data_IF_239563109050
#
_entry.id   IF_239563109050
#
_cell.length_a   1.000
_cell.length_b   1.000
_cell.length_c   1.000
_cell.angle_alpha   90.00
_cell.angle_beta   90.00
_cell.angle_gamma   90.00
#
_symmetry.space_group_name_H-M   'P 1'
#
loop_
_entity.id
_entity.type
_entity.pdbx_description
1 polymer ?
#
# COMPACT_ATOMS: atom_id res chain seq x y z
N UNK A 1 19.60 4.06 -11.78
CA UNK A 1 18.75 4.79 -10.54
C UNK A 1 18.94 4.03 -8.73
N UNK A 2 19.51 4.72 -7.70
CA UNK A 2 19.47 3.98 -6.99
C UNK A 2 18.55 4.37 -5.75
N UNK A 3 17.28 3.20 -4.98
CA UNK A 3 16.35 3.56 -4.65
C UNK A 3 16.28 2.68 -3.21
N UNK A 4 16.03 3.30 -2.42
CA UNK A 4 15.78 2.84 -0.28
C UNK A 4 14.57 2.20 -0.93
N UNK A 5 13.90 1.53 -0.24
CA UNK A 5 12.50 1.25 -0.46
C UNK A 5 12.32 0.66 0.94
N UNK A 6 11.18 0.72 1.56
CA UNK A 6 10.53 0.14 2.86
C UNK A 6 9.55 -0.24 2.87
N UNK A 7 9.38 -1.53 3.78
CA UNK A 7 7.54 -2.20 3.96
C UNK A 7 7.75 -2.62 5.56
N UNK A 8 6.65 -1.87 5.65
CA UNK A 8 6.37 -2.77 7.32
C UNK A 8 4.62 -3.09 7.70
N UNK A 9 4.02 -3.50 5.79
CA UNK A 9 2.94 -3.92 6.15
C UNK A 9 2.44 -5.08 6.67
N UNK A 10 3.43 -6.14 7.09
CA UNK A 10 3.55 -7.53 7.50
C UNK A 10 4.57 -7.68 8.57
N UNK A 11 5.99 -7.58 7.85
CA UNK A 11 6.97 -7.54 8.74
C UNK A 11 8.01 -6.12 8.57
N UNK A 12 8.38 -6.09 9.04
CA UNK A 12 9.61 -4.43 8.74
C UNK A 12 11.08 -5.13 7.79
N UNK A 13 10.38 -4.88 6.74
CA UNK A 13 11.95 -4.77 5.86
C UNK A 13 12.57 -3.46 4.91
N UNK A 14 13.46 -3.57 4.67
CA UNK A 14 14.50 -2.24 4.03
C UNK A 14 15.36 -3.22 2.61
N UNK A 15 15.33 -2.43 1.75
CA UNK A 15 16.36 -2.96 0.89
C UNK A 15 16.74 -1.81 0.05
N UNK A 16 18.35 -2.03 -0.12
CA UNK A 16 18.82 -0.80 -1.26
C UNK A 16 19.14 -1.29 -2.57
N UNK A 17 18.66 -1.05 -3.72
CA UNK A 17 18.46 -1.28 -5.17
C UNK A 17 19.46 -0.48 -6.16
N UNK A 18 19.78 -1.14 -7.15
CA UNK A 18 20.23 -0.45 -8.17
C UNK A 18 19.01 -0.93 -9.43
N UNK A 19 18.43 0.21 -9.94
CA UNK A 19 17.07 0.03 -10.98
C UNK A 19 17.78 0.41 -12.26
N UNK A 20 18.17 -0.20 -13.19
CA UNK A 20 19.10 0.25 -14.64
C UNK A 20 18.77 1.20 -15.07
N UNK A 21 16.98 1.37 -15.41
CA UNK A 21 16.63 2.35 -16.21
C UNK A 21 14.96 3.00 -15.10
N UNK A 22 14.90 3.52 -15.63
CA UNK A 22 13.29 4.33 -14.99
C UNK A 22 12.12 4.31 -15.67
N UNK A 23 12.12 3.48 -16.85
CA UNK A 23 11.12 2.87 -17.60
C UNK A 23 10.77 1.49 -17.23
N UNK A 24 8.96 1.23 -17.63
CA UNK A 24 8.49 0.19 -17.27
C UNK A 24 9.57 -1.39 -18.05
N UNK A 25 9.73 -2.38 -16.91
CA UNK A 25 10.24 -3.30 -17.35
C UNK A 25 11.58 -3.20 -16.97
N UNK A 26 12.04 -2.20 -16.09
CA UNK A 26 13.74 -2.23 -15.75
C UNK A 26 13.95 -3.41 -15.04
N UNK A 27 15.13 -3.98 -14.67
CA UNK A 27 15.51 -4.31 -13.99
C UNK A 27 16.32 -3.98 -12.25
N UNK A 28 15.48 -4.48 -11.54
CA UNK A 28 16.40 -4.08 -9.66
C UNK A 28 17.08 -5.25 -9.51
N UNK A 29 18.55 -4.53 -9.28
CA UNK A 29 19.58 -5.58 -8.47
C UNK A 29 19.57 -5.23 -6.54
N UNK A 30 19.20 -6.05 -6.08
CA UNK A 30 19.26 -5.95 -5.01
C UNK A 30 20.80 -6.03 -4.18
N UNK A 31 21.35 -4.91 -3.92
CA UNK A 31 22.67 -4.42 -3.10
C UNK A 31 22.39 -4.92 -1.91
N UNK A 32 21.62 -4.80 -1.11
CA UNK A 32 21.36 -5.07 0.31
C UNK A 32 20.13 -4.75 0.79
N UNK A 33 19.58 -6.06 1.78
CA UNK A 33 18.36 -6.20 2.43
C UNK A 33 18.45 -6.42 4.05
N UNK A 34 17.69 -6.25 4.30
CA UNK A 34 17.12 -6.77 5.90
C UNK A 34 15.97 -6.62 6.43
N UNK A 35 15.27 -7.67 7.14
CA UNK A 35 13.63 -8.15 6.96
C UNK A 35 13.64 -8.59 8.25
N UNK A 36 12.69 -8.41 9.14
CA UNK A 36 13.15 -8.59 10.83
C UNK A 36 11.61 -9.89 10.82
N UNK A 37 11.88 -11.19 11.30
CA UNK A 37 10.76 -12.11 11.38
C UNK A 37 9.79 -11.62 12.80
N UNK A 38 9.99 -10.85 13.22
CA UNK A 38 9.27 -10.06 14.26
C UNK A 38 8.47 -8.97 13.72
N UNK A 39 6.87 -9.18 14.03
CA UNK A 39 5.43 -8.80 13.14
C UNK A 39 5.48 -7.51 14.37
N UNK A 40 5.98 -7.16 15.52
CA UNK A 40 5.94 -6.12 16.30
C UNK A 40 6.92 -5.40 16.55
N UNK A 41 8.19 -5.18 16.08
CA UNK A 41 9.25 -4.53 16.76
C UNK A 41 9.21 -3.16 15.37
N UNK A 42 8.33 -3.34 14.04
CA UNK A 42 8.82 -2.54 12.79
C UNK A 42 9.05 -0.45 13.33
N UNK A 43 8.56 0.13 14.46
CA UNK A 43 9.11 1.62 14.32
C UNK A 43 10.70 1.39 15.13
N UNK A 44 11.22 0.23 15.60
CA UNK A 44 12.03 0.17 16.46
C UNK A 44 13.43 -0.27 15.26
N UNK A 45 13.14 -1.06 14.21
CA UNK A 45 14.06 -1.79 13.50
C UNK A 45 14.13 -0.63 12.06
N UNK A 46 13.24 -0.49 11.93
CA UNK A 46 13.14 0.67 10.59
C UNK A 46 13.84 1.81 9.72
N UNK A 47 14.65 2.04 11.08
CA UNK A 47 15.82 3.37 10.74
C UNK A 47 16.64 2.00 11.04
N UNK A 48 17.41 1.67 11.79
CA UNK A 48 18.23 0.89 12.01
C UNK A 48 18.81 0.16 10.81
N UNK A 49 18.11 -0.52 9.68
CA UNK A 49 17.98 -1.35 8.84
C UNK A 49 18.14 -0.41 7.42
N UNK A 50 17.73 1.06 7.83
CA UNK A 50 18.01 1.82 6.37
C UNK A 50 19.12 2.01 6.54
N UNK A 51 20.37 2.43 8.06
CA UNK A 51 21.24 2.86 8.05
C UNK A 51 22.09 1.54 7.93
N UNK A 52 22.13 0.04 7.91
CA UNK A 52 22.55 -0.77 7.91
C UNK A 52 22.89 -1.17 6.17
N UNK A 53 21.84 -0.94 5.43
CA UNK A 53 21.73 -1.33 4.18
C UNK A 53 22.64 -0.49 3.62
N UNK A 54 22.94 1.22 3.90
CA UNK A 54 23.65 2.00 3.31
C UNK A 54 25.19 1.44 3.60
N UNK A 55 25.49 1.37 5.14
CA UNK A 55 27.15 0.72 5.73
C UNK A 55 27.37 0.04 5.13
N UNK A 56 26.77 -0.95 5.03
CA UNK A 56 27.30 -2.23 4.45
C UNK A 56 27.57 -2.18 2.59
N UNK A 57 26.53 -1.63 1.83
CA UNK A 57 27.18 -0.59 0.47
C UNK A 57 27.92 0.00 0.22
N UNK A 58 28.61 0.74 1.59
CA UNK A 58 29.49 1.53 1.39
C UNK A 58 29.07 3.26 0.75
N UNK A 59 27.68 3.18 1.00
CA UNK A 59 26.75 4.45 0.21
C UNK A 59 26.22 5.24 1.33
N UNK A 60 25.56 6.14 0.99
CA UNK A 60 25.04 7.08 2.17
C UNK A 60 24.08 7.95 1.53
N UNK A 61 23.05 8.64 2.27
CA UNK A 61 21.72 8.98 1.66
C UNK A 61 21.60 10.05 0.57
N UNK A 62 22.91 10.97 0.01
CA UNK A 62 22.97 11.73 -0.64
C UNK A 62 23.27 10.73 -2.04
N UNK A 63 23.89 9.82 -2.09
CA UNK A 63 23.62 8.80 -3.12
C UNK A 63 22.45 7.84 -3.79
N UNK A 64 21.65 7.90 -2.86
CA UNK A 64 20.36 7.64 -2.93
C UNK A 64 19.43 8.57 -4.12
N UNK A 65 18.93 7.81 -4.58
CA UNK A 65 17.98 8.69 -5.88
C UNK A 65 16.50 8.99 -5.67
N UNK A 66 15.92 7.83 -4.80
CA UNK A 66 14.67 8.43 -4.28
C UNK A 66 14.56 6.90 -3.38
N UNK A 67 13.38 7.37 -2.35
CA UNK A 67 12.85 6.59 -0.71
C UNK A 67 11.78 5.76 -2.02
N UNK A 68 11.13 4.44 -1.66
CA UNK A 68 10.20 4.13 -2.11
C UNK A 68 9.81 3.20 -0.26
N UNK A 69 8.38 3.26 -0.68
CA UNK A 69 7.47 2.70 0.62
C UNK A 69 6.21 1.91 0.36
N UNK A 70 6.23 0.57 1.07
CA UNK A 70 4.59 -0.08 0.71
C UNK A 70 3.68 1.00 1.69
N UNK A 71 2.55 1.20 0.68
CA UNK A 71 1.45 1.46 1.36
C UNK A 71 0.49 1.01 2.07
N UNK A 72 0.62 -0.87 1.78
CA UNK A 72 0.19 -1.46 2.53
C UNK A 72 -1.05 -1.83 1.48
N UNK A 73 -2.28 -2.76 1.72
CA UNK A 73 -2.69 -2.56 3.37
C UNK A 73 -2.10 -3.38 4.58
N UNK A 74 -2.02 -3.15 5.55
CA UNK A 74 -1.52 -3.63 6.79
C UNK A 74 -2.27 -2.77 8.21
N UNK A 75 -1.96 -3.74 9.38
CA UNK A 75 -1.70 -3.03 10.86
C UNK A 75 -1.06 -1.59 10.76
N UNK A 76 -2.35 -0.50 11.44
CA UNK A 76 -2.25 0.87 11.60
C UNK A 76 -0.91 1.02 12.30
N UNK A 77 -0.32 0.80 13.09
CA UNK A 77 0.91 1.07 13.52
C UNK A 77 2.14 0.29 12.55
N UNK A 78 2.30 -0.57 12.35
CA UNK A 78 2.89 -1.50 11.21
C UNK A 78 3.27 -0.23 9.99
N UNK A 79 2.15 0.06 9.42
CA UNK A 79 2.15 0.94 8.02
C UNK A 79 2.51 2.17 8.68
N UNK A 80 2.49 3.54 9.70
CA UNK A 80 2.83 4.01 9.87
C UNK A 80 4.42 4.24 10.30
N UNK A 81 4.81 3.12 10.52
CA UNK A 81 6.46 3.21 11.30
C UNK A 81 6.99 3.26 9.84
N UNK A 82 6.71 2.54 8.56
CA UNK A 82 7.82 2.44 7.37
C UNK A 82 7.33 3.67 6.62
N UNK A 83 6.35 4.17 6.79
CA UNK A 83 5.72 5.56 5.89
C UNK A 83 6.51 6.46 6.33
N UNK A 84 6.44 6.51 7.64
CA UNK A 84 7.02 7.74 8.14
C UNK A 84 8.45 8.09 8.26
N UNK A 85 9.00 6.77 8.38
CA UNK A 85 10.61 6.59 8.00
C UNK A 85 11.38 6.90 6.36
N UNK A 86 10.55 6.16 5.93
CA UNK A 86 10.22 7.08 4.24
C UNK A 86 10.75 8.31 4.10
N UNK A 87 9.30 8.80 4.47
CA UNK A 87 9.40 10.00 4.41
C UNK A 87 10.22 11.16 5.14
N UNK A 88 10.65 10.54 6.12
CA UNK A 88 11.94 11.51 7.00
C UNK A 88 12.95 11.13 6.01
N UNK A 89 13.64 9.95 6.22
CA UNK A 89 14.61 10.02 4.88
C UNK A 89 14.61 10.60 4.02
N UNK A 90 13.26 10.74 3.04
CA UNK A 90 13.60 11.78 1.54
C UNK A 90 12.96 13.12 2.03
N UNK A 91 12.78 13.43 3.14
CA UNK A 91 12.57 15.00 3.37
C UNK A 91 14.54 14.93 3.91
N UNK A 92 14.78 14.18 4.91
CA UNK A 92 16.27 14.54 4.96
C UNK A 92 17.49 14.72 3.73
N UNK A 93 17.19 13.91 3.27
CA UNK A 93 17.86 13.75 1.67
C UNK A 93 17.41 14.48 0.45
N UNK A 94 16.21 15.59 0.76
CA UNK A 94 15.68 16.07 -0.21
C UNK A 94 15.88 15.16 -1.64
N UNK A 95 15.26 13.90 -1.30
CA UNK A 95 14.86 12.75 -2.18
C UNK A 95 13.25 12.59 -2.67
N UNK A 96 13.15 12.48 -3.76
CA UNK A 96 11.68 12.20 -4.36
C UNK A 96 11.26 10.81 -3.22
N UNK A 97 10.01 10.94 -2.44
CA UNK A 97 9.47 9.71 -1.98
C UNK A 97 7.86 9.27 -2.95
N UNK A 98 8.55 7.70 -3.76
CA UNK A 98 7.04 7.06 -3.93
C UNK A 98 6.63 5.85 -2.80
N UNK A 99 4.84 5.76 -3.32
CA UNK A 99 4.12 4.60 -2.62
C UNK A 99 3.75 3.63 -3.74
N UNK A 100 3.94 2.47 -3.13
CA UNK A 100 3.04 1.40 -3.95
C UNK A 100 2.41 0.15 -2.72
N UNK A 101 1.25 -0.09 -3.73
CA UNK A 101 0.64 -0.76 -2.90
C UNK A 101 1.33 -2.35 -2.20
N UNK A 102 1.59 -2.92 -0.65
CA UNK A 102 2.45 -3.86 -0.53
C UNK A 102 2.07 -5.15 -1.20
N UNK A 103 1.00 -5.35 -1.49
CA UNK A 103 0.41 -6.67 -1.46
C UNK A 103 0.88 -7.10 -3.28
N UNK A 104 1.47 -5.96 -3.83
CA UNK A 104 2.63 -5.88 -5.37
C UNK A 104 3.68 -6.51 -4.97
N UNK A 105 4.27 -6.66 -4.12
CA UNK A 105 5.52 -7.16 -3.90
C UNK A 105 5.27 -8.93 -3.59
N UNK A 106 4.40 -9.37 -3.09
CA UNK A 106 4.12 -10.90 -3.20
C UNK A 106 3.52 -11.46 -4.37
N UNK A 107 2.91 -10.55 -5.60
CA UNK A 107 2.71 -10.92 -6.77
C UNK A 107 4.15 -10.83 -7.83
N UNK A 108 4.70 -10.21 -7.44
CA UNK A 108 6.05 -9.62 -8.07
C UNK A 108 7.02 -10.74 -8.10
N UNK A 109 7.12 -11.27 -6.74
CA UNK A 109 7.86 -12.32 -5.95
C UNK A 109 7.53 -14.00 -7.22
N UNK A 110 6.03 -14.18 -6.86
CA UNK A 110 5.12 -15.10 -7.67
C UNK A 110 5.76 -14.83 -9.20
N UNK A 111 5.34 -14.07 -9.89
CA UNK A 111 5.63 -13.71 -10.90
C UNK A 111 7.27 -13.75 -11.35
N UNK A 112 8.44 -13.42 -10.96
CA UNK A 112 9.80 -13.39 -11.14
C UNK A 112 10.27 -15.05 -10.89
N UNK A 113 9.68 -15.65 -9.60
CA UNK A 113 9.74 -16.75 -9.60
C UNK A 113 9.39 -18.21 -11.15
N UNK A 114 8.67 -17.25 -11.58
CA UNK A 114 7.99 -17.71 -12.87
C UNK A 114 6.11 -19.10 -12.39
N UNK A 115 5.67 -18.92 -11.06
CA UNK A 115 4.64 -19.66 -10.67
C UNK A 115 3.80 -19.60 -11.87
N UNK A 116 3.65 -19.40 -12.75
CA UNK A 116 2.28 -18.72 -13.49
C UNK A 116 3.23 -19.52 -15.48
N UNK A 117 4.42 -19.78 -15.15
CA UNK A 117 4.92 -20.17 -16.31
C UNK A 117 4.48 -21.52 -16.87
N UNK A 118 4.16 -22.51 -15.34
CA UNK A 118 3.57 -24.15 -15.58
C UNK A 118 2.24 -24.13 -15.29
N UNK A 119 1.47 -23.23 -15.13
CA UNK A 119 0.36 -23.30 -14.69
C UNK A 119 -0.68 -23.82 -15.75
N UNK A 120 -1.37 -25.32 -15.10
CA UNK A 120 -1.77 -25.72 -16.42
C UNK A 120 -3.51 -25.49 -17.53
N UNK A 121 -3.34 -23.67 -16.68
CA UNK A 121 -4.31 -22.95 -17.46
C UNK A 121 -4.08 -22.75 -19.32
N UNK A 122 -2.25 -22.95 -19.38
CA UNK A 122 -1.70 -22.31 -20.43
C UNK A 122 -2.02 -23.79 -21.66
N UNK A 123 -2.91 -24.52 -21.28
CA UNK A 123 -2.50 -26.08 -22.14
C UNK A 123 -3.62 -26.67 -23.31
N UNK A 124 -4.81 -25.77 -22.69
CA UNK A 124 -6.28 -26.14 -23.86
C UNK A 124 -7.01 -24.82 -24.29
N UNK A 125 -6.48 -23.86 -24.57
CA UNK A 125 -7.10 -23.18 -25.67
C UNK A 125 -5.90 -22.59 -26.93
N UNK A 126 -6.18 -22.81 -27.46
CA UNK A 126 -5.31 -21.90 -29.27
C UNK A 126 -5.75 -20.65 -28.90
N UNK A 127 -6.58 -20.29 -27.83
CA UNK A 127 -7.10 -18.55 -28.60
C UNK A 127 -5.93 -17.84 -27.00
N UNK A 128 -5.74 -16.55 -27.59
CA UNK A 128 -4.80 -15.10 -26.93
C UNK A 128 -5.07 -15.41 -25.61
N UNK A 129 -3.82 -15.76 -25.04
CA UNK A 129 -4.11 -15.76 -23.64
C UNK A 129 -4.74 -14.93 -22.57
N UNK A 130 -5.45 -15.59 -21.91
CA UNK A 130 -6.49 -14.22 -21.05
C UNK A 130 -5.62 -14.46 -19.73
N UNK A 131 -5.81 -13.10 -19.35
CA UNK A 131 -5.01 -12.78 -18.10
C UNK A 131 -5.56 -14.25 -17.01
N UNK A 132 -4.57 -14.35 -16.18
CA UNK A 132 -5.15 -15.07 -14.80
C UNK A 132 -5.54 -14.34 -13.76
N UNK A 133 -6.66 -14.59 -13.36
CA UNK A 133 -6.83 -13.49 -12.07
C UNK A 133 -6.62 -14.45 -10.91
N UNK A 134 -5.76 -13.87 -10.19
CA UNK A 134 -5.06 -13.95 -8.95
C UNK A 134 -5.00 -13.65 -7.70
N UNK A 135 -5.33 -13.92 -6.63
CA UNK A 135 -5.57 -13.73 -5.10
C UNK A 135 -4.54 -13.43 -4.58
N UNK A 136 -4.46 -12.17 -4.11
CA UNK A 136 -3.16 -12.36 -2.95
C UNK A 136 -3.51 -11.58 -2.11
N UNK A 137 -3.18 -12.28 -0.86
CA UNK A 137 -3.43 -12.04 0.22
C UNK A 137 -2.67 -11.92 1.67
N UNK A 138 -2.51 -10.87 2.64
CA UNK A 138 -1.78 -11.22 3.83
C UNK A 138 -3.17 -11.31 5.31
N UNK A 139 -2.44 -11.54 6.26
CA UNK A 139 -3.31 -11.71 7.30
C UNK A 139 -3.77 -10.33 7.79
N UNK A 140 -5.07 -10.27 7.89
CA UNK A 140 -5.26 -9.42 8.55
C UNK A 140 -6.34 -9.36 9.88
N UNK A 141 -5.78 -10.19 10.77
CA UNK A 141 -5.74 -10.87 12.26
C UNK A 141 -7.36 -10.55 11.87
N UNK A 142 -7.79 -11.12 13.00
CA UNK A 142 -10.02 -11.72 13.58
C UNK A 142 -9.98 -12.14 12.40
N UNK A 143 -9.62 -13.05 11.65
CA UNK A 143 -10.06 -14.15 10.85
C UNK A 143 -10.28 -13.68 9.36
N UNK A 144 -9.71 -12.42 9.13
CA UNK A 144 -10.17 -11.69 7.56
C UNK A 144 -8.72 -12.16 6.82
N UNK A 145 -8.56 -11.56 5.93
CA UNK A 145 -7.81 -11.57 4.76
C UNK A 145 -7.56 -9.53 4.22
N UNK A 146 -6.60 -9.21 4.81
CA UNK A 146 -6.51 -8.07 3.42
C UNK A 146 -5.87 -8.78 2.05
N UNK A 147 -7.02 -8.08 0.67
CA UNK A 147 -6.56 -8.96 -0.66
C UNK A 147 -6.80 -8.21 -1.69
N UNK A 148 -6.14 -8.33 -3.02
CA UNK A 148 -6.25 -7.54 -4.06
C UNK A 148 -6.13 -8.99 -4.88
N UNK A 149 -6.76 -8.52 -5.84
CA UNK A 149 -6.93 -9.26 -7.26
C UNK A 149 -5.95 -8.68 -8.10
N UNK A 150 -5.46 -9.76 -9.52
CA UNK A 150 -4.21 -9.35 -9.98
C UNK A 150 -4.86 -9.91 -11.20
N UNK A 151 -4.27 -9.34 -12.66
CA UNK A 151 -4.65 -10.19 -13.66
C UNK A 151 -3.05 -10.19 -14.45
N UNK A 152 -2.72 -11.53 -13.98
CA UNK A 152 -1.54 -12.02 -14.81
C UNK A 152 -1.05 -12.47 -15.69
N UNK A 153 -0.18 -11.98 -16.73
CA UNK A 153 0.03 -12.20 -18.15
C UNK A 153 1.35 -13.18 -18.24
N UNK A 154 1.60 -13.37 -19.12
CA UNK A 154 3.51 -13.76 -19.88
C UNK A 154 3.85 -12.28 -19.63
N UNK A 155 4.04 -11.27 -20.02
CA UNK A 155 4.69 -10.44 -19.99
C UNK A 155 4.32 -9.28 -18.24
N UNK A 156 3.63 -9.37 -17.52
CA UNK A 156 3.32 -9.03 -16.32
C UNK A 156 1.90 -9.07 -15.69
N UNK A 157 1.96 -7.98 -15.05
CA UNK A 157 0.66 -8.43 -14.16
C UNK A 157 -0.17 -7.34 -13.73
N UNK A 158 -1.24 -6.97 -13.51
CA UNK A 158 -1.89 -5.36 -12.96
C UNK A 158 -2.65 -6.03 -12.01
N UNK A 159 -2.85 -4.55 -11.50
CA UNK A 159 -4.11 -4.80 -10.52
C UNK A 159 -5.57 -4.98 -11.34
N UNK A 160 -6.40 -5.94 -10.68
CA UNK A 160 -7.72 -6.08 -11.50
C UNK A 160 -9.13 -5.64 -10.45
N UNK A 161 -8.47 -6.23 -9.25
CA UNK A 161 -9.25 -5.36 -8.01
C UNK A 161 -8.79 -4.91 -6.53
N UNK A 162 -9.65 -4.51 -5.94
CA UNK A 162 -9.11 -3.97 -4.44
C UNK A 162 -8.36 -2.84 -4.13
N UNK A 163 -7.52 -2.85 -2.88
CA UNK A 163 -7.23 -3.68 -1.97
C UNK A 163 -8.37 -3.74 -1.15
N UNK A 164 -8.94 -4.88 -0.89
CA UNK A 164 -9.76 -5.05 0.30
C UNK A 164 -9.58 -6.07 1.60
N UNK A 165 -10.91 -5.43 2.30
CA UNK A 165 -10.45 -6.58 3.59
C UNK A 165 -11.66 -7.71 4.17
N UNK A 166 -11.59 -8.48 4.36
CA UNK A 166 -13.02 -9.43 4.81
C UNK A 166 -12.68 -10.94 5.42
N UNK A 167 -13.18 -11.95 5.97
CA UNK A 167 -13.43 -12.69 6.06
C UNK A 167 -12.88 -13.69 4.58
N UNK A 168 -11.89 -14.45 4.82
CA UNK A 168 -11.82 -15.24 3.56
C UNK A 168 -12.42 -16.51 3.21
N UNK A 169 -13.34 -16.94 3.91
CA UNK A 169 -14.67 -17.82 3.37
C UNK A 169 -15.76 -16.97 2.80
N UNK A 170 -15.53 -15.40 2.05
CA UNK A 170 -16.61 -14.45 1.59
C UNK A 170 -15.97 -13.93 0.41
N UNK A 171 -14.09 -14.26 0.34
CA UNK A 171 -13.75 -13.96 -0.76
C UNK A 171 -14.22 -14.79 -2.02
N UNK A 172 -14.88 -15.08 -2.96
CA UNK A 172 -15.35 -16.19 -3.30
C UNK A 172 -13.93 -15.41 -4.86
N UNK A 173 -13.16 -17.23 -5.44
CA UNK A 173 -12.80 -16.58 -6.93
C UNK A 173 -13.96 -16.72 -7.90
N UNK A 174 -13.39 -15.78 -9.25
CA UNK A 174 -14.05 -15.50 -10.54
C UNK A 174 -15.41 -16.91 -10.71
N UNK A 175 -16.08 -16.80 -11.63
CA UNK A 175 -17.13 -17.53 -12.03
C UNK A 175 -16.29 -18.45 -12.61
N UNK A 176 -15.89 -19.74 -11.65
CA UNK A 176 -15.42 -21.01 -11.45
C UNK A 176 -16.34 -21.82 -12.75
N UNK A 177 -15.53 -22.13 -13.81
CA UNK A 177 -16.35 -22.97 -14.45
C UNK A 177 -15.32 -24.78 -13.56
N UNK A 178 -15.96 -25.45 -13.46
CA UNK A 178 -15.09 -27.07 -12.93
C UNK A 178 -14.78 -27.66 -14.03
N UNK A 179 -15.15 -27.34 -14.82
CA UNK A 179 -13.64 -27.41 -16.57
C UNK A 179 -12.65 -26.57 -16.46
N UNK A 180 -12.45 -25.56 -15.75
CA UNK A 180 -10.90 -24.91 -16.14
C UNK A 180 -10.39 -24.72 -14.36
N UNK A 181 -9.05 -24.66 -14.63
CA UNK A 181 -8.16 -25.01 -13.34
C UNK A 181 -8.57 -23.76 -12.33
N UNK A 182 -8.75 -23.93 -10.36
CA UNK A 182 -8.97 -23.17 -10.08
C UNK A 182 -8.02 -21.90 -10.10
N UNK A 183 -8.51 -20.93 -9.73
CA UNK A 183 -7.78 -19.71 -9.96
C UNK A 183 -6.73 -19.28 -8.65
N UNK A 184 -5.68 -18.87 -9.03
CA UNK A 184 -4.40 -19.35 -7.73
C UNK A 184 -4.64 -18.21 -6.88
N UNK A 185 -3.92 -18.73 -4.92
CA UNK A 185 -4.23 -17.73 -4.24
C UNK A 185 -2.59 -18.17 -3.82
N UNK A 186 -2.20 -16.55 -3.59
CA UNK A 186 -0.91 -16.67 -3.04
C UNK A 186 -0.92 -15.36 -1.74
N UNK A 187 0.28 -15.60 -0.76
CA UNK A 187 0.65 -15.09 0.28
C UNK A 187 -0.05 -15.09 1.23
N UNK A 188 0.84 -14.96 2.54
CA UNK A 188 0.69 -15.54 3.90
C UNK A 188 -1.04 -15.62 4.42
N UNK A 189 -1.76 -14.55 4.03
CA UNK A 189 -3.20 -14.61 4.37
C UNK A 189 -3.92 -16.06 3.50
N UNK A 190 -3.48 -16.38 2.39
CA UNK A 190 -4.29 -16.91 1.63
C UNK A 190 -3.47 -18.88 2.40
N UNK A 191 -2.27 -18.89 2.59
CA UNK A 191 -1.77 -20.44 3.80
C UNK A 191 -2.67 -20.22 4.88
N UNK A 192 -2.97 -19.15 5.37
CA UNK A 192 -3.41 -19.35 6.65
C UNK A 192 -5.00 -19.40 6.47
N UNK A 193 -5.61 -19.70 5.78
CA UNK A 193 -7.13 -19.43 5.65
C UNK A 193 -7.21 -20.87 4.40
N UNK A 194 -6.18 -21.47 4.17
CA UNK A 194 -6.17 -22.34 2.66
C UNK A 194 -7.60 -23.14 2.35
N UNK A 195 -7.95 -23.25 3.71
CA UNK A 195 -9.08 -24.22 3.58
C UNK A 195 -10.39 -23.70 3.39
N UNK A 196 -10.60 -22.44 3.87
CA UNK A 196 -12.04 -21.82 3.50
C UNK A 196 -11.99 -20.98 1.99
N UNK A 197 -10.47 -20.91 1.16
CA UNK A 197 -9.98 -20.29 -0.02
C UNK A 197 -10.44 -21.11 -0.76
N UNK A 198 -10.07 -21.94 -0.37
CA UNK A 198 -10.11 -23.78 -1.39
C UNK A 198 -11.76 -23.77 -1.57
N UNK A 199 -12.99 -24.04 -0.45
CA UNK A 199 -14.17 -23.55 -0.39
C UNK A 199 -14.36 -22.84 -1.49
N UNK A 200 -13.74 -21.57 -1.51
CA UNK A 200 -14.33 -20.37 -2.04
C UNK A 200 -14.22 -20.44 -3.71
N UNK A 201 -13.27 -21.62 -4.07
CA UNK A 201 -13.46 -22.03 -5.58
C UNK A 201 -11.51 -21.51 -5.80
N UNK A 202 -10.71 -20.99 -4.92
CA UNK A 202 -9.27 -20.55 -4.81
C UNK A 202 -8.34 -22.14 -4.96
N UNK A 203 -7.31 -22.23 -5.84
CA UNK A 203 -5.96 -23.01 -5.79
C UNK A 203 -4.83 -22.32 -4.52
N UNK A 204 -4.74 -22.27 -3.64
CA UNK A 204 -3.87 -22.00 -2.60
C UNK A 204 -2.49 -22.62 -3.42
N UNK A 205 -1.72 -21.99 -3.79
CA UNK A 205 -0.22 -22.38 -4.10
C UNK A 205 0.69 -22.37 -3.19
N UNK A 206 0.88 -23.43 -2.87
CA UNK A 206 1.84 -23.75 -1.28
C UNK A 206 3.08 -23.48 -1.43
N UNK A 207 4.31 -23.53 -2.46
CA UNK A 207 5.44 -22.61 -2.46
C UNK A 207 5.28 -21.27 -2.20
N UNK A 208 3.87 -20.63 -2.73
CA UNK A 208 3.98 -19.11 -2.41
C UNK A 208 2.99 -18.61 -1.03
N UNK A 209 2.57 -19.88 0.04
CA UNK A 209 1.65 -19.64 0.66
C UNK A 209 2.11 -19.06 1.65
N UNK A 210 3.60 -19.18 1.90
CA UNK A 210 4.03 -18.06 3.34
C UNK A 210 4.48 -16.84 2.95
N UNK A 211 4.43 -16.13 2.08
CA UNK A 211 4.87 -14.71 1.37
C UNK A 211 4.50 -13.81 2.16
N UNK A 212 5.18 -12.84 2.61
CA UNK A 212 4.92 -11.77 3.20
C UNK A 212 5.42 -10.47 1.94
N UNK A 213 4.89 -9.05 2.15
CA UNK A 213 5.47 -8.33 1.23
C UNK A 213 6.83 -7.91 1.72
N UNK A 214 7.94 -7.94 1.10
CA UNK A 214 8.93 -7.75 1.68
C UNK A 214 9.63 -6.01 0.80
N UNK A 215 10.42 -5.65 0.63
CA UNK A 215 10.94 -4.31 0.84
C UNK A 215 11.58 -4.35 -0.73
N UNK A 216 12.29 -5.38 -0.62
CA UNK A 216 13.00 -6.26 -2.20
C UNK A 216 12.49 -6.76 -3.39
N UNK A 217 11.44 -7.68 -2.85
CA UNK A 217 10.33 -7.78 -4.22
C UNK A 217 9.43 -6.45 -4.11
N UNK A 218 9.11 -5.28 -3.45
CA UNK A 218 8.55 -3.98 -3.67
C UNK A 218 9.09 -3.14 -4.73
N UNK A 219 11.02 -3.05 -4.35
CA UNK A 219 11.68 -2.32 -5.41
C UNK A 219 11.64 -3.01 -6.67
N UNK A 220 11.70 -4.63 -7.14
CA UNK A 220 11.68 -5.18 -8.21
C UNK A 220 10.03 -4.71 -8.86
N UNK A 221 9.22 -5.19 -7.83
CA UNK A 221 7.75 -4.66 -8.46
C UNK A 221 8.01 -3.09 -9.08
N UNK A 222 8.42 -1.88 -8.07
CA UNK A 222 8.50 -0.77 -8.95
C UNK A 222 9.49 -0.65 -10.10
N UNK A 223 10.25 -1.30 -10.29
CA UNK A 223 10.76 -1.23 -11.40
C UNK A 223 10.48 -1.97 -12.68
N UNK A 224 9.54 -2.47 -12.67
CA UNK A 224 8.75 -3.32 -13.25
C UNK A 224 7.53 -2.16 -14.30
N UNK A 225 6.72 -1.52 -13.11
CA UNK A 225 6.22 -0.47 -13.61
C UNK A 225 6.86 0.54 -13.74
N UNK A 226 7.86 0.94 -13.67
CA UNK A 226 8.75 2.07 -13.92
C UNK A 226 8.52 3.33 -12.65
N UNK A 227 9.98 3.27 -12.38
CA UNK A 227 9.56 4.31 -10.79
C UNK A 227 9.09 5.50 -11.03
N UNK A 228 9.07 6.43 -12.09
CA UNK A 228 8.30 7.58 -12.35
C UNK A 228 6.92 7.09 -12.64
N UNK A 229 6.20 6.29 -13.08
CA UNK A 229 5.09 5.88 -12.84
C UNK A 229 4.46 5.71 -11.62
N UNK A 230 4.85 5.54 -10.18
CA UNK A 230 4.68 5.45 -9.00
C UNK A 230 3.78 7.32 -8.77
N UNK A 231 3.01 6.60 -7.83
CA UNK A 231 2.46 7.35 -7.11
C UNK A 231 3.75 8.20 -6.31
N UNK A 232 3.38 9.57 -6.00
CA UNK A 232 4.00 10.43 -4.80
C UNK A 232 3.37 10.57 -3.68
N UNK A 233 1.79 10.05 -4.02
CA UNK A 233 1.11 9.92 -2.31
C UNK A 233 1.46 8.95 -2.08
N UNK A 234 2.06 8.94 -0.60
CA UNK A 234 2.15 7.67 0.25
C UNK A 234 1.52 7.77 1.29
N UNK A 235 0.02 7.91 1.23
CA UNK A 235 -0.94 7.74 2.33
C UNK A 235 -0.88 6.33 2.55
N UNK A 236 -1.21 5.66 4.06
CA UNK A 236 -1.45 4.26 4.29
C UNK A 236 -3.25 3.77 3.47
N UNK A 237 -2.91 2.51 2.96
CA UNK A 237 -3.96 1.96 2.77
C UNK A 237 -5.30 1.73 3.80
N UNK A 238 -5.59 2.38 4.68
CA UNK A 238 -6.35 1.82 5.73
C UNK A 238 -7.81 1.32 4.87
N UNK A 239 -7.89 0.04 5.22
CA UNK A 239 -9.17 -0.45 4.70
C UNK A 239 -10.13 -0.48 6.46
N UNK A 240 -10.08 -0.44 7.55
CA UNK A 240 -10.42 -0.39 8.38
C UNK A 240 -11.01 1.06 9.12
N UNK A 241 -11.66 0.85 9.47
CA UNK A 241 -12.14 2.29 10.50
C UNK A 241 -11.16 1.40 11.86
N UNK A 242 -10.92 2.85 12.90
CA UNK A 242 -10.26 2.74 13.98
C UNK A 242 -10.92 2.07 14.38
N UNK A 243 -10.62 1.34 15.74
CA UNK A 243 -11.62 0.23 16.77
C UNK A 243 -10.68 1.25 17.81
N UNK A 244 -10.59 2.39 17.94
CA UNK A 244 -9.78 3.71 19.41
C UNK A 244 -11.65 4.22 19.75
N UNK A 245 -12.12 3.30 20.60
CA UNK A 245 -13.55 3.75 21.50
C UNK A 245 -12.90 4.58 22.15
N UNK A 246 -13.33 5.99 21.93
CA UNK A 246 -13.43 6.98 22.65
C UNK A 246 -13.92 7.05 24.12
N UNK A 247 -12.91 7.27 25.00
CA UNK A 247 -13.28 6.93 26.80
C UNK A 247 -14.27 7.78 26.31
N UNK A 248 -15.71 7.16 27.79
CA UNK A 248 -16.51 7.77 27.92
C UNK A 248 -16.31 9.32 28.97
N UNK A 249 -15.65 9.24 29.62
CA UNK A 249 -14.85 10.19 30.10
C UNK A 249 -14.35 11.51 29.08
N UNK A 250 -14.15 11.62 27.83
CA UNK A 250 -13.44 12.21 27.19
C UNK A 250 -14.58 12.63 26.41
N UNK A 251 -16.15 11.78 26.11
CA UNK A 251 -17.02 12.18 25.23
C UNK A 251 -17.35 13.17 26.21
N UNK A 252 -18.25 12.93 27.91
CA UNK A 252 -18.51 13.68 28.71
C UNK A 252 -17.77 15.05 28.86
N UNK A 253 -16.78 15.23 28.96
CA UNK A 253 -15.82 16.53 28.32
C UNK A 253 -16.16 17.38 27.63
N UNK A 254 -16.45 16.67 25.69
CA UNK A 254 -16.71 17.61 25.08
C UNK A 254 -18.40 17.77 25.01
N UNK A 255 -19.52 16.82 25.62
CA UNK A 255 -20.65 17.24 25.42
C UNK A 255 -20.67 18.63 26.96
N UNK A 256 -19.88 18.12 27.67
CA UNK A 256 -19.61 19.89 29.19
C UNK A 256 -19.35 21.09 28.52
N UNK A 257 -18.32 21.35 26.84
CA UNK A 257 -18.04 21.82 26.32
C UNK A 257 -18.53 23.01 25.29
N UNK A 258 -19.96 22.36 25.01
CA UNK A 258 -20.65 23.30 24.03
C UNK A 258 -20.94 24.65 24.77
N UNK A 259 -20.79 26.00 24.48
CA UNK A 259 -21.00 27.77 25.09
C UNK A 259 -22.47 27.36 25.44
N UNK A 260 -23.05 27.90 26.30
CA UNK A 260 -24.44 28.07 26.03
C UNK A 260 -25.04 28.95 25.24
N UNK A 261 -25.51 28.46 24.78
CA UNK A 261 -26.73 29.63 23.37
C UNK A 261 -27.00 30.72 23.91
N UNK A 262 -26.77 31.63 23.22
CA UNK A 262 -26.42 33.19 23.71
C UNK A 262 -28.51 33.22 23.67
N UNK A 263 -28.77 34.00 24.57
CA UNK A 263 -30.53 34.87 24.91
C UNK A 263 -30.24 35.63 23.69
N UNK A 264 -31.50 35.32 23.04
CA UNK A 264 -32.34 36.55 22.36
C UNK A 264 -32.19 37.55 23.07
N UNK A 265 -31.53 38.73 23.02
CA UNK A 265 -32.12 40.04 22.85
C UNK A 265 -33.30 40.57 22.16
N UNK A 266 -34.40 40.48 22.59
CA UNK A 266 -35.27 41.21 21.96
C UNK A 266 -35.47 42.70 22.62
N UNK A 267 -35.19 43.59 21.48
CA UNK A 267 -36.01 44.90 22.13
C UNK A 267 -35.02 46.20 21.27
N UNK A 268 -35.74 47.24 20.19
CA UNK A 268 -36.23 47.96 20.87
C UNK A 268 -35.25 48.50 18.99
N UNK A 269 -36.66 49.13 18.05
CA UNK A 269 -36.29 50.18 16.82
C UNK A 269 -35.71 51.39 17.90
N UNK A 270 -35.10 52.12 16.37
CA UNK A 270 -35.33 53.77 16.37
C UNK A 270 -35.07 53.84 15.02
N UNK A 271 -35.36 54.66 14.68
CA UNK A 271 -35.86 55.42 12.90
C UNK A 271 -34.49 56.53 12.73
N UNK A 272 -33.85 56.51 11.93
CA UNK A 272 -34.38 57.84 10.64
C UNK A 272 -32.69 57.91 10.21
N UNK A 273 -33.07 58.34 8.52
CA UNK A 273 -32.54 59.22 7.89
C UNK A 273 -30.71 58.72 7.89
N UNK A 274 -30.88 58.65 6.31
CA UNK A 274 -30.90 59.36 5.22
C UNK A 274 -29.68 60.36 4.94
N UNK A 275 -29.11 59.91 3.45
CA UNK A 275 -28.47 60.33 2.53
C UNK A 275 -27.75 60.07 1.63
N UNK A 276 -27.96 59.93 -0.01
CA UNK A 276 -27.59 59.25 -0.88
C UNK A 276 -26.01 59.88 -1.19
N UNK A 277 -25.92 59.49 -2.87
CA UNK A 277 -24.44 58.93 -2.90
C UNK A 277 -23.46 59.60 -3.16
N UNK A 278 -22.58 59.00 -4.31
CA UNK A 278 -21.50 59.33 -5.23
C UNK A 278 -20.63 60.22 -4.74
N UNK A 279 -19.31 60.29 -6.14
CA UNK A 279 -19.32 59.28 -7.90
C UNK A 279 -17.88 58.62 -7.89
N UNK A 280 -17.89 58.00 -8.68
CA UNK A 280 -17.34 57.11 -9.75
C UNK A 280 -15.59 57.84 -10.17
N UNK A 281 -14.81 57.30 -10.38
CA UNK A 281 -13.83 56.69 -11.47
C UNK A 281 -12.61 58.02 -10.99
N UNK A 282 -11.54 57.68 -11.86
CA UNK A 282 -11.00 56.76 -12.89
C UNK A 282 -9.72 56.35 -13.18
N UNK A 283 -9.18 55.36 -14.35
CA UNK A 283 -7.78 54.51 -14.32
C UNK A 283 -7.27 55.76 -14.46
N UNK A 284 -5.88 54.98 -14.49
CA UNK A 284 -4.82 55.63 -15.42
C UNK A 284 -3.22 54.63 -15.28
N UNK A 285 -3.45 53.54 -15.82
CA UNK A 285 -2.11 53.37 -17.38
C UNK A 285 -0.85 54.09 -16.32
N UNK A 286 -0.16 53.46 -16.21
CA UNK A 286 1.03 52.76 -17.01
C UNK A 286 1.90 51.57 -16.67
#
# INVERSE_FOLDING_TARGET
MLVLALDSSATASVALARIDSDAPGASAEILASYESEDTRSHAEVMAPYAAQVLADTGLDGAAVDAVLTGTGPGPFTGLRAGIMTARTLGFAWNKPVYGLMSLTAIVERAFADGAFRDSRTAANSGMNRAAVETLVASDARRREIYCALFAVTENGYSLAAGPSVGPAHQTHAPAYDPSDPAAPALGYGAGLYTEALTASGWDVLKDYAHLHPTAADLVKAAARCGVKNLSRDTQALYLRESDAKVPAAMLARTASAQPPHGQQNTGEQQKTRGQQPAPASPAREQ
#
